data_IF_174498996960
#
_entry.id   IF_174498996960
#
_cell.length_a   1.000
_cell.length_b   1.000
_cell.length_c   1.000
_cell.angle_alpha   90.00
_cell.angle_beta   90.00
_cell.angle_gamma   90.00
#
_symmetry.space_group_name_H-M   'P 1'
#
loop_
_entity.id
_entity.type
_entity.pdbx_description
1 polymer ?
#
# COMPACT_ATOMS: atom_id res chain seq x y z
N UNK A 1 33.17 -24.83 38.19
CA UNK A 1 33.86 -24.14 36.83
C UNK A 1 32.66 -23.26 36.80
N UNK A 2 32.86 -22.15 37.46
CA UNK A 2 32.16 -20.30 37.11
C UNK A 2 32.70 -19.84 35.89
N UNK A 3 32.12 -20.14 35.06
CA UNK A 3 32.29 -18.75 33.97
C UNK A 3 31.39 -17.94 33.92
N UNK A 4 32.21 -16.44 34.73
CA UNK A 4 32.13 -15.57 34.84
C UNK A 4 32.31 -14.55 33.67
N UNK A 5 30.97 -14.82 32.59
CA UNK A 5 30.69 -14.38 31.26
C UNK A 5 31.04 -12.47 31.29
N UNK A 6 32.17 -11.92 31.75
CA UNK A 6 32.84 -10.80 31.38
C UNK A 6 31.70 -9.95 29.71
N UNK A 7 30.90 -9.16 30.83
CA UNK A 7 30.14 -7.68 29.93
C UNK A 7 30.64 -6.99 30.62
N UNK A 8 31.84 -5.83 30.33
CA UNK A 8 32.47 -5.17 30.40
C UNK A 8 31.51 -3.61 30.10
N UNK A 9 30.90 -3.22 31.47
CA UNK A 9 30.80 -1.62 31.36
C UNK A 9 29.44 -1.33 30.82
N UNK A 10 28.54 -2.39 30.02
CA UNK A 10 27.11 -1.84 29.28
C UNK A 10 26.04 -1.34 30.33
N UNK A 11 25.26 -0.33 30.37
CA UNK A 11 24.46 -0.32 31.22
C UNK A 11 23.22 -1.87 30.68
N UNK A 12 23.05 -3.02 31.06
CA UNK A 12 21.85 -3.88 30.99
C UNK A 12 20.82 -3.08 31.33
N UNK A 13 20.05 -2.27 30.39
CA UNK A 13 18.41 -1.93 29.98
C UNK A 13 17.58 -3.33 30.67
N UNK A 14 16.99 -2.85 31.75
CA UNK A 14 15.94 -4.27 31.59
C UNK A 14 15.49 -4.54 30.53
N UNK A 15 15.25 -6.07 30.41
CA UNK A 15 14.68 -6.90 28.80
C UNK A 15 13.48 -6.32 28.07
N UNK A 16 12.27 -5.75 29.87
CA UNK A 16 10.84 -5.22 28.68
C UNK A 16 11.67 -4.08 28.41
N UNK A 17 12.36 -2.97 28.39
CA UNK A 17 12.75 -1.85 27.45
C UNK A 17 12.89 -2.42 25.99
N UNK A 18 14.22 -3.25 26.02
CA UNK A 18 14.76 -3.90 24.69
C UNK A 18 13.32 -4.44 24.12
N UNK A 19 12.73 -5.45 24.58
CA UNK A 19 11.32 -5.85 23.26
C UNK A 19 10.42 -4.20 22.83
N UNK A 20 10.58 -3.30 24.02
CA UNK A 20 9.53 -2.24 23.23
C UNK A 20 10.25 -1.35 22.57
N UNK A 21 10.95 -1.86 22.25
CA UNK A 21 12.15 -0.46 21.67
C UNK A 21 12.26 -1.88 19.91
N UNK A 22 12.31 -2.96 20.23
CA UNK A 22 12.29 -4.04 19.14
C UNK A 22 10.73 -4.16 18.21
N UNK A 23 9.83 -4.26 19.34
CA UNK A 23 8.26 -4.44 18.48
C UNK A 23 7.98 -2.88 17.76
N UNK A 24 8.77 -1.80 18.19
CA UNK A 24 8.08 -0.78 17.74
C UNK A 24 9.31 -0.40 16.17
N UNK A 25 10.49 -0.59 16.39
CA UNK A 25 11.06 -0.82 14.82
C UNK A 25 10.76 -1.59 14.04
N UNK A 26 10.26 -2.70 14.63
CA UNK A 26 9.83 -4.14 13.93
C UNK A 26 7.97 -3.52 13.56
N UNK A 27 7.12 -2.96 14.02
CA UNK A 27 6.04 -1.84 13.39
C UNK A 27 5.83 -0.63 12.49
N UNK A 28 7.36 -0.05 12.75
CA UNK A 28 7.74 0.97 11.46
C UNK A 28 7.91 0.30 10.08
N UNK A 29 9.37 -0.78 10.16
CA UNK A 29 9.59 -1.83 9.01
C UNK A 29 8.72 -2.09 8.43
N UNK A 30 7.26 -3.21 9.61
CA UNK A 30 6.31 -3.63 8.96
C UNK A 30 4.97 -2.85 8.04
N UNK A 31 5.03 -1.27 8.54
CA UNK A 31 3.94 -0.36 8.09
C UNK A 31 4.94 0.13 6.99
N UNK A 32 6.25 0.46 6.75
CA UNK A 32 6.71 1.14 5.58
C UNK A 32 7.09 0.03 4.18
N UNK A 33 6.98 -1.75 4.64
CA UNK A 33 6.83 -2.33 3.63
C UNK A 33 5.87 -2.22 3.09
N UNK A 34 4.81 -2.47 4.11
CA UNK A 34 3.17 -2.93 3.20
C UNK A 34 3.33 -1.51 2.50
N UNK A 35 3.23 -0.29 3.21
CA UNK A 35 3.18 0.76 2.46
C UNK A 35 3.75 1.00 0.99
N UNK A 36 5.03 0.16 0.84
CA UNK A 36 5.74 0.29 -0.68
C UNK A 36 4.94 -0.71 -1.58
N UNK A 37 4.92 -1.86 -0.63
CA UNK A 37 3.59 -3.00 -1.58
C UNK A 37 2.41 -2.59 -1.65
N UNK A 38 1.75 -1.86 -1.08
CA UNK A 38 0.40 -0.81 -1.61
C UNK A 38 0.35 -0.13 -2.64
N UNK A 39 1.36 0.54 -2.69
CA UNK A 39 2.09 2.29 -3.53
C UNK A 39 2.20 1.22 -5.02
N UNK A 40 3.05 0.55 -4.75
CA UNK A 40 4.04 -0.31 -6.28
C UNK A 40 2.39 -1.17 -6.76
N UNK A 41 1.73 -1.76 -5.98
CA UNK A 41 0.76 -2.24 -6.43
C UNK A 41 -0.60 -1.03 -7.26
N UNK A 42 -0.66 -0.24 -6.80
CA UNK A 42 -1.23 0.99 -7.17
C UNK A 42 -0.83 1.66 -8.39
N UNK A 43 0.36 1.58 -8.95
CA UNK A 43 1.19 2.04 -9.26
C UNK A 43 1.28 0.74 -10.96
N UNK A 44 0.96 -0.16 -10.73
CA UNK A 44 0.83 -1.30 -11.48
C UNK A 44 -0.43 -0.74 -12.37
N UNK A 45 -1.49 -0.68 -11.93
CA UNK A 45 -2.34 -0.38 -12.77
C UNK A 45 -2.74 0.89 -13.22
N UNK A 46 -1.92 2.11 -13.17
CA UNK A 46 -1.70 2.99 -13.78
C UNK A 46 -1.33 3.11 -15.36
N UNK A 47 -1.21 1.71 -15.27
CA UNK A 47 -0.58 1.11 -16.97
C UNK A 47 -1.71 1.53 -18.05
N UNK A 48 -2.93 1.39 -17.47
CA UNK A 48 -4.59 1.69 -17.95
C UNK A 48 -4.48 2.96 -18.58
N UNK A 49 -3.88 4.05 -18.77
CA UNK A 49 -3.56 5.13 -19.45
C UNK A 49 -3.23 4.99 -20.65
N UNK A 50 -3.19 3.48 -20.88
CA UNK A 50 -2.93 2.92 -22.11
C UNK A 50 -4.08 2.37 -22.88
N UNK A 51 -4.45 1.87 -22.20
CA UNK A 51 -5.57 0.67 -21.86
C UNK A 51 -7.01 1.39 -22.90
N UNK A 52 -8.19 0.88 -24.08
CA UNK A 52 -9.14 1.02 -24.57
C UNK A 52 -10.16 0.28 -23.75
N UNK A 53 -11.16 1.64 -22.84
CA UNK A 53 -11.92 1.11 -22.31
C UNK A 53 -13.29 1.64 -23.42
N UNK A 54 -13.78 0.20 -22.70
CA UNK A 54 -15.55 -0.08 -23.67
C UNK A 54 -16.56 1.09 -23.33
N UNK A 55 -16.47 2.19 -22.56
CA UNK A 55 -16.74 3.31 -22.20
C UNK A 55 -16.18 4.38 -21.13
N UNK A 56 -15.87 5.96 -22.17
CA UNK A 56 -15.42 7.07 -21.19
C UNK A 56 -15.79 7.15 -19.64
N UNK A 57 -16.35 7.40 -19.27
CA UNK A 57 -16.51 6.89 -17.64
C UNK A 57 -15.81 5.67 -17.25
N UNK A 58 -15.95 4.58 -18.21
CA UNK A 58 -15.52 3.80 -17.08
C UNK A 58 -13.78 3.99 -17.26
N UNK A 59 -13.13 3.85 -18.08
CA UNK A 59 -12.02 4.34 -18.10
C UNK A 59 -11.49 5.66 -17.25
N UNK A 60 -12.52 6.61 -17.16
CA UNK A 60 -12.20 7.71 -16.27
C UNK A 60 -11.99 7.06 -14.93
N UNK A 61 -13.52 6.39 -14.14
CA UNK A 61 -13.67 5.93 -12.72
C UNK A 61 -12.16 5.04 -12.61
N UNK A 62 -11.62 4.21 -13.53
CA UNK A 62 -10.36 3.15 -13.61
C UNK A 62 -9.16 4.36 -13.25
N UNK A 63 -9.08 5.41 -14.16
CA UNK A 63 -7.83 6.30 -13.76
C UNK A 63 -7.44 6.83 -12.46
N UNK A 64 -8.87 7.78 -12.31
CA UNK A 64 -8.89 8.36 -11.23
C UNK A 64 -8.64 6.85 -9.65
N UNK A 65 -9.03 6.16 -9.94
CA UNK A 65 -9.23 5.03 -8.83
C UNK A 65 -7.78 4.91 -8.83
N UNK A 66 -6.82 4.42 -9.83
CA UNK A 66 -5.33 3.70 -9.21
C UNK A 66 -4.30 5.06 -9.22
N UNK A 67 -4.59 6.44 -9.56
CA UNK A 67 -3.51 7.17 -9.13
C UNK A 67 -4.18 7.62 -7.34
N UNK A 68 -5.57 7.46 -6.75
CA UNK A 68 -6.04 7.04 -5.74
C UNK A 68 -5.31 5.94 -4.47
N UNK A 69 -5.30 4.90 -5.36
CA UNK A 69 -4.70 3.90 -4.82
C UNK A 69 -2.98 3.88 -4.47
N UNK A 70 -2.60 4.49 -6.06
CA UNK A 70 -0.88 4.77 -5.89
C UNK A 70 -0.89 5.68 -4.66
N UNK A 71 -1.43 6.58 -4.37
CA UNK A 71 -0.84 7.66 -3.54
C UNK A 71 -0.87 8.03 -2.21
N UNK A 72 -2.60 7.31 -1.80
CA UNK A 72 -3.33 7.45 -0.76
C UNK A 72 -2.36 6.50 0.53
N UNK A 73 -1.70 5.14 0.14
CA UNK A 73 -0.81 4.54 1.21
C UNK A 73 0.02 5.39 1.54
N UNK A 74 0.61 5.98 0.64
CA UNK A 74 1.88 6.84 1.09
C UNK A 74 1.84 8.11 2.13
N UNK A 75 -0.04 8.62 1.53
CA UNK A 75 -0.14 9.56 2.39
C UNK A 75 -0.38 9.25 3.73
N UNK A 76 -1.25 8.09 3.43
CA UNK A 76 -1.29 7.42 5.18
C UNK A 76 -0.75 7.33 5.78
N UNK A 77 0.87 6.36 5.10
CA UNK A 77 1.59 6.53 6.32
C UNK A 77 2.39 7.93 6.93
N UNK A 78 2.31 9.25 5.84
CA UNK A 78 2.87 10.31 6.39
C UNK A 78 2.14 10.57 7.71
N UNK A 79 0.81 10.59 7.16
CA UNK A 79 0.09 11.12 8.10
C UNK A 79 -0.18 10.15 9.61
N UNK A 80 0.06 8.93 9.98
CA UNK A 80 0.63 8.27 11.09
C UNK A 80 2.18 8.60 11.13
N UNK A 81 2.66 8.39 10.72
CA UNK A 81 4.17 9.00 11.34
C UNK A 81 4.35 10.65 11.59
N UNK A 82 3.23 10.93 11.51
CA UNK A 82 3.10 13.05 11.81
C UNK A 82 2.31 12.66 13.68
N UNK A 83 1.54 12.15 13.10
CA UNK A 83 0.01 11.49 14.97
C UNK A 83 1.28 11.05 15.65
N UNK A 84 2.31 9.89 15.37
CA UNK A 84 3.30 9.41 16.21
C UNK A 84 4.06 10.09 16.82
N UNK A 85 4.40 10.77 15.72
CA UNK A 85 5.31 12.31 15.91
C UNK A 85 5.09 13.16 16.92
N UNK A 86 3.58 13.57 16.94
CA UNK A 86 3.30 14.77 17.93
C UNK A 86 2.45 14.20 19.28
N UNK A 87 1.93 12.43 19.35
CA UNK A 87 2.04 12.07 20.41
C UNK A 87 2.88 11.79 21.38
N UNK A 88 4.22 11.51 20.93
CA UNK A 88 5.62 11.07 21.77
C UNK A 88 6.14 13.30 22.04
N UNK A 89 5.85 13.36 21.33
CA UNK A 89 6.74 14.83 21.19
C UNK A 89 5.32 15.88 22.55
N UNK A 90 4.35 15.61 22.67
CA UNK A 90 3.20 16.34 23.48
C UNK A 90 2.39 15.37 24.38
N UNK A 91 2.83 15.20 25.47
CA UNK A 91 2.11 14.20 26.12
C UNK A 91 0.59 14.47 26.70
N UNK A 92 -0.20 13.78 26.17
CA UNK A 92 -1.31 13.55 26.64
C UNK A 92 -2.41 14.79 26.65
N UNK A 93 -2.29 15.56 25.21
CA UNK A 93 -3.43 16.52 25.20
C UNK A 93 -4.14 16.09 23.89
N UNK A 94 -5.32 15.84 23.90
CA UNK A 94 -6.37 15.94 22.52
C UNK A 94 -6.25 17.28 21.40
N UNK A 95 -5.58 17.38 21.49
CA UNK A 95 -5.02 18.37 20.27
C UNK A 95 -6.20 19.00 19.65
N UNK A 96 -6.25 19.69 18.99
CA UNK A 96 -7.30 20.09 17.64
C UNK A 96 -6.62 19.50 16.56
N UNK A 97 -5.11 19.05 17.13
CA UNK A 97 -4.16 18.67 15.55
C UNK A 97 -4.73 17.12 15.68
N UNK A 98 -4.39 16.50 16.69
CA UNK A 98 -4.60 14.97 16.67
C UNK A 98 -6.20 14.68 16.30
N UNK A 99 -6.73 15.73 16.46
CA UNK A 99 -8.34 14.82 15.83
C UNK A 99 -8.72 15.71 14.00
N UNK A 100 -7.64 16.54 13.60
CA UNK A 100 -7.69 16.66 12.75
C UNK A 100 -6.68 15.87 11.65
N UNK A 101 -5.57 15.37 12.30
CA UNK A 101 -5.24 14.30 11.65
C UNK A 101 -6.07 12.77 11.74
N UNK A 102 -6.42 12.58 12.03
CA UNK A 102 -7.74 11.22 12.83
C UNK A 102 -8.51 11.52 11.51
N UNK A 103 -9.24 12.53 11.51
CA UNK A 103 -10.61 12.87 10.45
C UNK A 103 -9.72 12.88 9.02
N UNK A 104 -8.41 13.31 8.68
CA UNK A 104 -8.05 12.73 7.69
C UNK A 104 -7.12 11.73 7.55
N UNK A 105 -7.33 11.22 7.81
CA UNK A 105 -6.51 9.88 8.04
C UNK A 105 -7.77 8.59 7.92
N UNK A 106 -8.55 8.92 8.46
CA UNK A 106 -10.46 8.35 8.02
C UNK A 106 -10.87 8.78 6.83
N UNK A 107 -10.79 10.02 6.68
CA UNK A 107 -11.21 9.98 5.22
C UNK A 107 -10.30 9.75 3.83
N UNK A 108 -9.24 9.42 3.74
CA UNK A 108 -7.86 9.34 3.11
C UNK A 108 -8.82 7.30 3.02
N UNK A 109 -8.85 6.52 4.38
CA UNK A 109 -8.91 5.43 4.16
C UNK A 109 -10.02 4.98 3.69
N UNK A 110 -11.23 6.08 3.51
CA UNK A 110 -12.54 5.48 3.04
C UNK A 110 -12.50 5.62 1.99
N UNK A 111 -11.67 6.61 0.99
CA UNK A 111 -11.64 7.13 -0.13
C UNK A 111 -10.27 5.83 -0.74
N UNK A 112 -9.39 5.17 -0.13
CA UNK A 112 -8.77 4.04 -0.30
C UNK A 112 -9.35 2.82 -0.86
N UNK A 113 -10.44 2.17 0.21
CA UNK A 113 -10.87 1.65 -0.19
C UNK A 113 -12.06 1.96 -1.09
N UNK A 114 -13.37 2.60 -1.29
CA UNK A 114 -13.56 3.02 -2.15
C UNK A 114 -13.29 3.06 -3.50
N UNK A 115 -11.75 3.50 -3.75
CA UNK A 115 -11.02 3.53 -5.27
C UNK A 115 -10.68 1.69 -5.47
N UNK A 116 -10.37 0.63 -4.11
CA UNK A 116 -10.03 -0.34 -4.18
C UNK A 116 -11.79 -1.21 -4.56
N UNK A 117 -12.16 -0.91 -4.34
CA UNK A 117 -13.90 -1.49 -4.82
C UNK A 117 -14.19 -0.89 -6.29
N UNK A 118 -14.22 0.20 -6.66
CA UNK A 118 -13.99 1.07 -7.90
C UNK A 118 -13.30 -0.12 -8.68
N UNK A 119 -12.27 -0.32 -8.54
CA UNK A 119 -11.42 -0.81 -9.67
C UNK A 119 -11.66 -2.45 -9.85
N UNK A 120 -12.28 -2.87 -8.86
CA UNK A 120 -12.29 -4.22 -8.48
C UNK A 120 -13.75 -4.68 -9.23
N UNK A 121 -14.79 -3.93 -9.30
CA UNK A 121 -15.66 -4.01 -10.23
C UNK A 121 -15.27 -3.58 -11.66
N UNK A 122 -14.14 -2.62 -11.77
CA UNK A 122 -14.27 -2.15 -13.08
C UNK A 122 -13.26 -3.34 -13.70
N UNK A 123 -12.28 -4.42 -13.25
CA UNK A 123 -12.05 -5.39 -13.61
C UNK A 123 -12.35 -6.49 -14.46
N UNK A 124 -13.61 -6.39 -13.44
CA UNK A 124 -15.37 -7.31 -14.20
C UNK A 124 -15.46 -6.92 -15.59
N UNK A 125 -15.51 -5.74 -15.51
CA UNK A 125 -16.56 -5.27 -16.61
C UNK A 125 -15.60 -5.15 -17.85
N UNK A 126 -13.87 -5.28 -17.49
CA UNK A 126 -13.51 -5.39 -18.64
C UNK A 126 -13.02 -6.70 -18.83
N UNK A 127 -12.97 -7.38 -18.16
CA UNK A 127 -13.30 -8.99 -18.17
C UNK A 127 -14.39 -9.76 -19.51
N UNK A 128 -15.71 -8.65 -19.27
CA UNK A 128 -16.74 -9.33 -19.87
C UNK A 128 -16.52 -8.92 -21.45
N UNK A 129 -15.39 -7.40 -21.68
CA UNK A 129 -15.88 -7.13 -22.65
C UNK A 129 -14.53 -6.74 -23.57
N UNK A 130 -14.01 -8.07 -23.51
CA UNK A 130 -11.82 -8.05 -24.05
C UNK A 130 -12.05 -7.27 -25.41
N UNK A 131 -10.83 -6.93 -25.61
CA UNK A 131 -10.66 -5.56 -26.71
C UNK A 131 -10.97 -6.79 -28.14
N UNK A 132 -11.22 -6.75 -29.49
CA UNK A 132 -11.48 -7.81 -29.98
C UNK A 132 -9.73 -8.76 -30.25
N UNK A 133 -8.84 -7.80 -30.36
CA UNK A 133 -7.81 -8.34 -30.88
C UNK A 133 -6.97 -9.32 -29.88
N UNK A 134 -7.92 -9.24 -28.52
CA UNK A 134 -7.68 -10.57 -27.50
C UNK A 134 -8.46 -11.46 -27.75
N UNK A 135 -9.34 -11.66 -28.97
CA UNK A 135 -9.97 -13.19 -29.15
C UNK A 135 -9.35 -13.34 -30.36
N UNK A 136 -8.57 -12.91 -31.26
CA UNK A 136 -7.94 -13.07 -32.06
C UNK A 136 -7.06 -14.63 -31.76
N UNK A 137 -7.81 -15.47 -32.89
CA UNK A 137 -7.07 -16.99 -32.78
C UNK A 137 -5.36 -16.13 -32.77
N UNK A 138 -4.54 -16.57 -32.06
CA UNK A 138 -3.29 -16.23 -32.06
C UNK A 138 -2.72 -17.99 -32.82
N UNK A 139 -2.38 -18.18 -34.28
CA UNK A 139 -2.02 -19.06 -34.70
C UNK A 139 -0.49 -19.93 -34.14
N UNK A 140 -1.01 -20.17 -32.84
CA UNK A 140 0.10 -21.21 -32.31
C UNK A 140 1.12 -22.73 -32.92
N UNK A 141 -0.20 -22.92 -33.82
CA UNK A 141 0.44 -23.36 -34.79
C UNK A 141 1.61 -23.69 -35.80
N UNK A 142 1.65 -22.37 -35.83
CA UNK A 142 3.20 -22.02 -36.27
C UNK A 142 4.45 -22.16 -35.82
N UNK A 143 3.93 -22.14 -34.41
CA UNK A 143 5.27 -22.00 -33.61
C UNK A 143 5.75 -23.61 -32.89
N UNK A 144 4.77 -24.40 -33.49
CA UNK A 144 5.15 -25.84 -33.22
C UNK A 144 5.98 -26.53 -34.50
N UNK A 145 7.73 -26.19 -34.37
CA UNK A 145 8.61 -27.12 -35.20
C UNK A 145 8.48 -28.20 -35.69
N UNK A 146 7.73 -28.84 -35.66
CA UNK A 146 7.78 -30.11 -36.39
C UNK A 146 6.58 -31.21 -37.29
N UNK A 147 5.75 -29.74 -37.79
CA UNK A 147 4.70 -29.95 -38.41
C UNK A 147 5.70 -29.42 -40.26
N UNK A 148 6.25 -29.96 -40.96
CA UNK A 148 7.15 -29.60 -41.76
C UNK A 148 7.17 -31.06 -43.05
#
# INVERSE_FOLDING_TARGET
>A
MNVTFWMDGAPIAPMFYVSQLARREETFLMSLVNTTMATGFGAIHCIAWVFAFPTTPEGTLWKTGTVFITAIPALLWVVLATAMYFERRFSGRRSHIFVALALVGNTLAVLYLLSRAILLVQAFVLLRSPPPDALTYIEWTWYIPHLS
#
